data_IF_506951773222
#
_entry.id   IF_506951773222
#
_cell.length_a   1.000
_cell.length_b   1.000
_cell.length_c   1.000
_cell.angle_alpha   90.00
_cell.angle_beta   90.00
_cell.angle_gamma   90.00
#
_symmetry.space_group_name_H-M   'P 1'
#
loop_
_entity.id
_entity.type
_entity.pdbx_description
1 polymer ?
#
# COMPACT_ATOMS: atom_id res chain seq x y z
N UNK A 1 -14.17 -4.39 37.90
CA UNK A 1 -13.54 -5.10 36.76
C UNK A 1 -14.37 -5.10 36.04
N UNK A 2 -15.91 -5.69 36.02
CA UNK A 2 -17.25 -6.10 34.91
C UNK A 2 -17.32 -4.56 34.19
N UNK A 3 -17.05 -3.75 35.16
CA UNK A 3 -17.89 -2.29 34.24
C UNK A 3 -16.43 -1.84 33.34
N UNK A 4 -15.59 -2.15 33.48
CA UNK A 4 -14.24 -1.43 32.40
C UNK A 4 -13.99 -2.63 32.01
N UNK A 5 -14.09 -3.91 31.75
CA UNK A 5 -14.47 -4.62 30.52
C UNK A 5 -16.01 -4.27 29.37
N UNK A 6 -16.71 -4.13 30.02
CA UNK A 6 -17.72 -3.04 29.63
C UNK A 6 -17.73 -2.23 28.86
N UNK A 7 -17.36 -1.18 29.16
CA UNK A 7 -16.47 0.08 28.65
C UNK A 7 -15.69 -0.03 27.87
N UNK A 8 -14.30 -0.88 27.46
CA UNK A 8 -13.49 -1.38 26.62
C UNK A 8 -14.28 -1.91 25.52
N UNK A 9 -15.11 -2.74 25.30
CA UNK A 9 -16.14 -3.78 24.43
C UNK A 9 -16.90 -2.67 23.57
N UNK A 10 -17.26 -1.40 24.40
CA UNK A 10 -17.91 -0.25 23.72
C UNK A 10 -17.38 0.39 22.78
N UNK A 11 -16.33 0.29 23.39
CA UNK A 11 -14.84 1.60 22.82
C UNK A 11 -14.53 0.92 21.17
N UNK A 12 -14.99 -0.82 21.27
CA UNK A 12 -14.12 -1.45 20.58
C UNK A 12 -15.12 -1.46 19.33
N UNK A 13 -16.70 -1.51 19.73
CA UNK A 13 -17.34 -1.44 18.89
C UNK A 13 -17.66 -0.51 18.66
N UNK A 14 -17.26 0.87 19.11
CA UNK A 14 -17.36 1.73 18.25
C UNK A 14 -16.39 2.34 17.10
N UNK A 15 -15.02 1.68 17.39
CA UNK A 15 -14.22 1.42 16.71
C UNK A 15 -14.57 0.79 15.41
N UNK A 16 -14.84 -0.52 15.60
CA UNK A 16 -14.97 -1.20 14.66
C UNK A 16 -16.15 -0.43 13.49
N UNK A 17 -17.12 -0.12 13.70
CA UNK A 17 -18.26 0.89 13.21
C UNK A 17 -17.29 2.09 12.28
N UNK A 18 -16.51 2.88 13.44
CA UNK A 18 -16.29 3.98 12.61
C UNK A 18 -15.12 3.44 11.42
N UNK A 19 -14.49 1.93 11.65
CA UNK A 19 -13.47 1.55 10.26
C UNK A 19 -14.56 1.12 9.46
N UNK A 20 -15.57 0.28 9.67
CA UNK A 20 -16.81 0.48 8.53
C UNK A 20 -16.97 1.37 7.78
N UNK A 21 -17.14 2.65 8.25
CA UNK A 21 -17.69 4.31 7.65
C UNK A 21 -16.71 4.32 6.85
N UNK A 22 -15.07 4.10 7.25
CA UNK A 22 -13.92 4.35 6.35
C UNK A 22 -14.08 3.93 5.25
N UNK A 23 -13.76 2.54 5.43
CA UNK A 23 -14.08 1.46 4.20
C UNK A 23 -15.10 2.10 3.27
N UNK A 24 -16.29 1.84 3.81
CA UNK A 24 -17.51 2.63 2.80
C UNK A 24 -16.99 3.69 1.86
N UNK A 25 -16.46 4.79 2.67
CA UNK A 25 -15.77 5.76 2.25
C UNK A 25 -14.59 5.81 0.85
N UNK A 26 -13.35 4.97 1.44
CA UNK A 26 -12.82 4.87 0.50
C UNK A 26 -12.98 3.98 -0.75
N UNK A 27 -14.03 2.95 -0.64
CA UNK A 27 -14.95 2.05 -2.08
C UNK A 27 -15.49 3.61 -2.83
N UNK A 28 -16.13 4.16 -2.00
CA UNK A 28 -17.18 5.23 -2.63
C UNK A 28 -16.00 6.30 -3.74
N UNK A 29 -14.80 6.57 -2.94
CA UNK A 29 -13.53 7.19 -3.59
C UNK A 29 -12.88 6.38 -4.54
N UNK A 30 -12.52 5.23 -4.43
CA UNK A 30 -12.23 4.23 -5.56
C UNK A 30 -12.85 4.18 -6.75
N UNK A 31 -14.08 4.54 -6.58
CA UNK A 31 -15.45 4.37 -7.73
C UNK A 31 -14.85 5.35 -8.44
N UNK A 32 -15.19 6.94 -8.18
CA UNK A 32 -15.16 8.22 -8.00
C UNK A 32 -13.22 8.35 -8.51
N UNK A 33 -12.11 8.39 -8.29
CA UNK A 33 -10.96 8.04 -8.82
C UNK A 33 -10.77 7.25 -10.25
N UNK A 34 -11.64 6.01 -10.37
CA UNK A 34 -11.43 5.39 -11.57
C UNK A 34 -12.14 6.02 -12.42
N UNK A 35 -13.71 6.55 -12.33
CA UNK A 35 -14.00 7.69 -13.03
C UNK A 35 -13.22 8.92 -13.59
N UNK A 36 -12.41 9.53 -12.64
CA UNK A 36 -12.00 10.45 -12.88
C UNK A 36 -10.32 10.09 -14.04
N UNK A 37 -9.91 9.05 -13.82
CA UNK A 37 -8.75 8.34 -14.38
C UNK A 37 -9.40 8.18 -15.89
N UNK A 38 -10.36 7.65 -16.11
CA UNK A 38 -11.09 7.47 -17.59
C UNK A 38 -11.53 8.71 -18.18
N UNK A 39 -11.41 10.20 -17.26
CA UNK A 39 -11.52 11.13 -17.72
C UNK A 39 -10.09 11.84 -18.41
N UNK A 40 -9.80 11.85 -17.32
CA UNK A 40 -8.19 12.26 -17.85
C UNK A 40 -7.80 11.54 -18.72
N UNK A 41 -7.63 10.16 -18.80
CA UNK A 41 -6.74 9.60 -19.95
C UNK A 41 -7.87 10.00 -21.30
N UNK A 42 -8.71 10.11 -21.46
CA UNK A 42 -9.53 10.55 -22.72
C UNK A 42 -9.23 12.05 -23.03
N UNK A 43 -8.66 13.06 -22.18
CA UNK A 43 -8.24 14.37 -22.59
C UNK A 43 -6.71 14.28 -22.43
N UNK A 44 -5.89 13.26 -22.12
CA UNK A 44 -3.98 13.25 -22.10
C UNK A 44 -3.96 13.84 -21.37
N UNK A 45 -4.58 14.32 -19.73
CA UNK A 45 -4.21 14.58 -18.72
C UNK A 45 -3.26 13.63 -17.63
N UNK A 46 -2.39 14.25 -16.89
CA UNK A 46 -1.57 13.93 -15.69
C UNK A 46 -2.59 13.20 -14.79
N UNK A 47 -2.64 12.00 -13.95
CA UNK A 47 -3.22 11.34 -13.16
C UNK A 47 -2.64 12.68 -12.30
N UNK A 48 -1.77 13.07 -11.34
CA UNK A 48 -1.29 13.70 -10.68
C UNK A 48 -1.60 15.44 -11.00
N UNK A 49 -2.39 16.15 -9.80
CA UNK A 49 -2.05 17.49 -10.20
C UNK A 49 -1.60 18.09 -8.90
N UNK A 50 -1.00 18.65 -8.82
CA UNK A 50 -0.23 18.75 -7.77
C UNK A 50 -0.51 20.46 -6.90
N UNK A 51 -1.34 21.08 -8.04
CA UNK A 51 -2.40 22.50 -7.72
C UNK A 51 -3.29 22.25 -6.83
N UNK A 52 -3.99 21.18 -7.37
CA UNK A 52 -5.54 20.27 -6.92
C UNK A 52 -5.24 19.83 -5.49
N UNK A 53 -3.55 19.22 -5.41
CA UNK A 53 -3.56 18.58 -3.84
C UNK A 53 -3.40 19.98 -2.72
N UNK A 54 -2.56 20.74 -3.40
CA UNK A 54 -2.62 21.73 -2.18
C UNK A 54 -3.23 23.14 -2.07
N UNK A 55 -4.28 23.05 -3.05
CA UNK A 55 -5.73 23.67 -2.78
C UNK A 55 -6.28 22.92 -1.70
N UNK A 56 -6.52 21.50 -1.83
CA UNK A 56 -7.34 20.92 -0.79
C UNK A 56 -6.43 20.91 0.75
N UNK A 57 -5.18 20.81 0.66
CA UNK A 57 -4.30 20.88 1.85
C UNK A 57 -4.81 22.23 2.70
N UNK A 58 -4.45 23.00 2.00
CA UNK A 58 -4.81 24.73 2.54
C UNK A 58 -6.01 24.78 2.96
N UNK A 59 -7.22 24.12 2.20
CA UNK A 59 -8.66 24.26 2.91
C UNK A 59 -8.62 23.64 4.36
N UNK A 60 -8.18 22.13 4.11
CA UNK A 60 -8.96 21.29 5.35
C UNK A 60 -7.74 21.90 6.56
N UNK A 61 -7.13 22.56 6.52
CA UNK A 61 -6.16 23.31 7.95
C UNK A 61 -5.81 22.32 8.73
N UNK A 62 -5.66 20.74 8.64
CA UNK A 62 -5.09 19.69 9.13
C UNK A 62 -3.88 19.49 9.62
N UNK A 63 -3.88 18.81 10.83
CA UNK A 63 -2.45 18.89 11.56
C UNK A 63 -1.85 17.82 11.40
N UNK A 64 -0.20 17.57 11.60
CA UNK A 64 0.65 16.27 10.71
C UNK A 64 0.18 15.13 10.73
N UNK A 65 -1.00 14.37 11.69
CA UNK A 65 -1.58 13.18 10.98
C UNK A 65 -2.33 13.32 10.24
N UNK A 66 -3.00 14.24 10.18
CA UNK A 66 -4.08 14.74 9.34
C UNK A 66 -3.52 14.86 7.67
N UNK A 67 -2.63 15.58 8.00
CA UNK A 67 -1.57 15.92 6.46
C UNK A 67 -1.32 14.22 5.75
N UNK A 68 -0.51 13.45 6.95
CA UNK A 68 -0.13 11.90 6.69
C UNK A 68 -1.82 11.05 5.98
N UNK A 69 -2.33 11.37 6.81
CA UNK A 69 -3.70 10.65 6.30
C UNK A 69 -4.28 10.95 4.98
N UNK A 70 -4.43 12.24 4.64
CA UNK A 70 -4.79 13.15 3.50
C UNK A 70 -3.74 12.44 2.40
N UNK A 71 -2.50 12.59 2.15
CA UNK A 71 -1.49 12.56 1.68
C UNK A 71 -1.45 10.63 1.20
N UNK A 72 -1.80 9.88 1.93
CA UNK A 72 -2.03 8.22 1.86
C UNK A 72 -3.10 8.08 0.82
N UNK A 73 -4.25 8.81 1.37
CA UNK A 73 -5.34 9.43 0.40
C UNK A 73 -5.25 10.02 -1.04
N UNK A 74 -4.23 10.52 -1.10
CA UNK A 74 -4.13 10.91 -2.73
C UNK A 74 -3.08 9.94 -3.18
N UNK A 75 -2.21 9.39 -3.07
CA UNK A 75 -1.76 8.10 -3.33
C UNK A 75 -2.73 6.99 -3.82
N UNK A 76 -3.27 6.64 -2.85
CA UNK A 76 -4.97 5.51 -3.23
C UNK A 76 -5.42 6.33 -4.41
N UNK A 77 -5.90 7.43 -4.30
CA UNK A 77 -6.67 7.90 -5.46
C UNK A 77 -5.88 8.01 -6.95
N UNK A 78 -4.64 8.40 -7.03
CA UNK A 78 -3.78 8.51 -8.11
C UNK A 78 -3.50 6.72 -8.21
N UNK A 79 -3.27 5.86 -7.64
CA UNK A 79 -3.24 4.45 -7.58
C UNK A 79 -4.22 4.24 -8.30
N UNK A 80 -5.86 4.22 -8.47
CA UNK A 80 -6.82 3.97 -9.31
C UNK A 80 -7.39 4.90 -10.54
N UNK A 81 -6.76 5.89 -10.36
CA UNK A 81 -6.56 6.53 -11.24
C UNK A 81 -5.73 6.18 -12.67
N UNK A 82 -4.52 5.47 -12.28
CA UNK A 82 -3.36 5.14 -12.99
C UNK A 82 -3.89 3.57 -13.36
N UNK A 83 -4.47 2.47 -12.41
CA UNK A 83 -4.37 1.43 -12.82
C UNK A 83 -5.75 0.55 -13.42
N UNK A 84 -6.47 1.38 -14.21
CA UNK A 84 -7.54 1.41 -15.20
C UNK A 84 -6.81 0.54 -16.31
N UNK A 85 -5.54 0.76 -17.26
CA UNK A 85 -5.00 0.07 -17.91
C UNK A 85 -3.43 -1.13 -17.66
N UNK A 86 -3.66 -1.21 -16.21
CA UNK A 86 -2.43 -2.07 -15.99
C UNK A 86 -2.98 -3.38 -16.07
N UNK A 87 -3.56 -4.05 -16.86
CA UNK A 87 -3.35 -5.95 -16.79
C UNK A 87 -1.85 -6.22 -16.80
N UNK A 88 -1.01 -5.78 -15.63
CA UNK A 88 0.15 -6.12 -15.62
C UNK A 88 0.12 -7.59 -15.97
N UNK A 89 0.97 -8.03 -17.29
CA UNK A 89 0.98 -9.62 -17.11
C UNK A 89 1.57 -10.13 -16.36
N UNK A 90 0.71 -11.29 -16.21
CA UNK A 90 0.72 -11.76 -14.47
C UNK A 90 1.88 -12.84 -14.88
N UNK A 91 2.67 -12.45 -15.75
CA UNK A 91 3.97 -13.82 -15.95
C UNK A 91 5.32 -12.03 -16.30
N UNK A 92 5.32 -11.32 -15.61
CA UNK A 92 6.50 -10.36 -15.78
C UNK A 92 7.42 -10.90 -14.68
N UNK A 93 8.52 -11.49 -15.55
CA UNK A 93 9.87 -11.72 -14.24
C UNK A 93 10.71 -10.71 -14.23
N UNK A 94 11.26 -9.80 -13.03
CA UNK A 94 11.88 -8.68 -13.27
C UNK A 94 13.25 -8.79 -12.55
N UNK A 95 14.17 -8.96 -13.15
CA UNK A 95 15.73 -9.34 -12.79
C UNK A 95 16.23 -8.06 -11.67
N UNK A 96 16.42 -8.00 -11.00
CA UNK A 96 17.31 -7.35 -9.72
C UNK A 96 18.62 -7.06 -9.90
N UNK A 97 19.78 -6.43 -10.16
CA UNK A 97 20.76 -6.79 -9.81
C UNK A 97 21.61 -6.27 -8.95
N UNK A 98 22.45 -6.10 -7.79
CA UNK A 98 23.27 -4.86 -7.19
C UNK A 98 23.71 -5.61 -5.78
N UNK A 99 24.24 -4.41 -4.92
CA UNK A 99 24.06 -5.34 -3.32
C UNK A 99 22.93 -5.53 -3.25
N UNK A 100 23.53 -6.20 -1.46
CA UNK A 100 22.20 -6.54 -1.31
C UNK A 100 21.52 -5.52 -0.46
N UNK A 101 21.15 -4.65 -0.18
CA UNK A 101 20.73 -3.38 0.17
C UNK A 101 19.94 -2.58 -0.94
N UNK A 102 21.01 -2.34 -1.96
CA UNK A 102 20.49 -1.65 -3.29
C UNK A 102 19.20 -2.64 -3.73
N UNK A 103 19.32 -4.50 -4.21
CA UNK A 103 18.29 -5.02 -4.27
C UNK A 103 17.27 -5.19 -3.17
N UNK A 104 17.27 -5.49 -2.20
CA UNK A 104 16.25 -5.27 -0.87
C UNK A 104 15.40 -3.81 -1.33
N UNK A 105 16.21 -2.68 -1.66
CA UNK A 105 15.12 -1.18 -2.06
C UNK A 105 14.67 -1.07 -3.65
N UNK A 106 15.11 -1.95 -4.40
CA UNK A 106 14.74 -1.94 -5.87
C UNK A 106 13.51 -2.64 -6.03
N UNK A 107 13.66 -4.02 -4.54
CA UNK A 107 12.37 -4.96 -4.64
C UNK A 107 11.18 -3.96 -4.20
N UNK A 108 11.19 -3.58 -2.72
CA UNK A 108 10.42 -2.51 -2.15
C UNK A 108 9.77 -1.71 -2.77
N UNK A 109 10.30 -1.42 -3.98
CA UNK A 109 10.00 0.21 -4.90
C UNK A 109 8.83 -0.98 -5.98
N UNK A 110 9.32 -1.92 -6.22
CA UNK A 110 8.78 -2.77 -7.39
C UNK A 110 7.35 -3.43 -6.66
N UNK A 111 7.25 -4.05 -5.28
CA UNK A 111 6.22 -4.83 -5.04
C UNK A 111 5.34 -3.67 -4.20
N UNK A 112 5.86 -3.03 -3.30
CA UNK A 112 5.67 -1.96 -2.88
C UNK A 112 3.96 -1.11 -3.50
N UNK A 113 3.05 -1.24 -2.56
CA UNK A 113 1.67 -0.77 -3.25
C UNK A 113 1.20 -0.48 -1.89
N UNK A 114 0.40 0.67 -1.50
CA UNK A 114 -0.18 1.50 -0.72
C UNK A 114 -1.81 0.18 0.01
N UNK A 115 -1.35 0.01 1.61
CA UNK A 115 -2.23 -0.89 2.08
C UNK A 115 -1.99 -2.64 1.62
N UNK A 116 -1.06 -2.56 0.49
CA UNK A 116 -0.42 -4.28 0.52
C UNK A 116 0.19 -4.28 1.69
N UNK A 117 -0.34 -6.11 2.15
CA UNK A 117 0.56 -7.39 3.22
C UNK A 117 1.53 -7.52 2.72
N UNK A 118 3.22 -7.17 4.00
CA UNK A 118 4.36 -7.67 3.51
C UNK A 118 4.12 -9.05 4.31
N UNK A 119 4.98 -10.02 4.12
CA UNK A 119 5.26 -10.84 5.27
C UNK A 119 6.61 -11.03 5.58
N UNK A 120 7.42 -10.76 6.64
CA UNK A 120 8.92 -11.68 6.52
C UNK A 120 8.65 -12.38 7.56
N UNK A 121 10.04 -13.26 7.11
CA UNK A 121 9.88 -14.96 7.77
C UNK A 121 10.26 -14.89 8.91
N UNK A 122 11.24 -13.86 8.95
CA UNK A 122 12.05 -13.45 10.69
C UNK A 122 12.46 -12.11 10.39
N UNK A 123 12.91 -11.20 11.37
CA UNK A 123 12.87 -9.90 11.77
C UNK A 123 13.81 -9.38 11.63
N UNK A 124 14.18 -8.57 10.34
CA UNK A 124 15.51 -7.86 9.68
C UNK A 124 14.99 -6.30 9.39
N UNK A 125 15.51 -5.84 10.34
CA UNK A 125 15.30 -3.86 10.24
C UNK A 125 15.45 -3.35 9.14
N UNK A 126 16.52 -3.93 7.71
CA UNK A 126 16.99 -3.00 6.71
C UNK A 126 15.81 -3.69 6.09
N UNK A 127 15.11 -4.82 6.17
CA UNK A 127 14.18 -4.34 4.96
C UNK A 127 12.30 -4.20 5.67
N UNK A 128 12.29 -4.41 7.22
CA UNK A 128 10.97 -3.62 7.50
C UNK A 128 11.71 -2.04 7.44
N UNK A 129 12.72 -1.60 6.90
CA UNK A 129 12.53 0.01 7.04
C UNK A 129 12.47 -0.24 5.19
N UNK A 130 12.70 -1.05 4.62
CA UNK A 130 12.33 -0.64 2.95
C UNK A 130 11.29 -0.69 2.66
N UNK A 131 10.71 -1.75 3.29
CA UNK A 131 8.84 -1.99 3.31
C UNK A 131 8.24 -0.83 4.23
N UNK A 132 8.81 -0.39 4.71
CA UNK A 132 7.84 0.40 5.99
C UNK A 132 7.86 2.15 5.26
N UNK A 133 8.66 2.50 4.50
CA UNK A 133 8.45 3.67 3.41
C UNK A 133 7.90 3.26 2.61
N UNK A 134 6.81 2.90 2.21
CA UNK A 134 6.26 2.85 1.04
C UNK A 134 4.95 2.32 1.37
N UNK A 135 4.55 2.85 2.42
CA UNK A 135 3.37 2.62 2.54
C UNK A 135 2.20 1.11 2.77
N UNK A 136 3.49 0.40 3.20
CA UNK A 136 3.02 -1.17 2.99
C UNK A 136 2.65 -1.45 4.70
N UNK A 137 1.91 -2.68 4.55
CA UNK A 137 1.91 -3.18 5.58
C UNK A 137 2.33 -4.31 6.06
N UNK A 138 3.96 -4.29 6.84
CA UNK A 138 4.87 -5.19 7.09
C UNK A 138 4.95 -6.20 8.43
N UNK A 139 4.08 -7.16 7.96
CA UNK A 139 3.57 -8.39 9.38
C UNK A 139 5.02 -9.10 9.27
N UNK A 140 5.66 -10.01 10.42
CA UNK A 140 6.43 -10.32 11.14
C UNK A 140 5.57 -11.85 10.98
N UNK A 141 6.26 -13.26 10.32
CA UNK A 141 5.61 -13.95 10.15
C UNK A 141 4.84 -15.08 8.59
N UNK A 142 3.96 -16.27 8.84
CA UNK A 142 3.56 -16.26 7.62
C UNK A 142 2.23 -15.71 7.22
N UNK A 143 1.78 -15.71 6.02
CA UNK A 143 0.33 -15.27 5.77
C UNK A 143 -0.25 -16.29 6.06
N UNK A 144 -2.00 -15.75 6.26
CA UNK A 144 -3.19 -17.00 6.26
C UNK A 144 -3.95 -17.22 4.94
N UNK A 145 -3.38 -16.55 4.17
CA UNK A 145 -4.04 -16.71 2.83
C UNK A 145 -2.98 -16.74 1.33
N UNK A 146 -3.59 -17.51 0.43
CA UNK A 146 -2.79 -17.67 -0.71
C UNK A 146 -1.67 -15.89 -1.15
N UNK A 147 -0.27 -16.75 -1.27
CA UNK A 147 0.99 -15.83 -0.94
C UNK A 147 1.35 -15.95 -2.77
N UNK A 148 2.40 -14.56 -2.74
CA UNK A 148 3.51 -14.93 -3.34
C UNK A 148 4.40 -15.23 -2.74
N UNK A 149 5.75 -16.01 -3.00
CA UNK A 149 7.00 -15.88 -2.52
C UNK A 149 7.94 -14.93 -3.52
N UNK A 150 8.80 -14.17 -2.67
CA UNK A 150 9.51 -13.08 -2.92
C UNK A 150 11.06 -13.76 -2.65
N UNK A 151 11.74 -14.66 -3.11
CA UNK A 151 13.03 -15.00 -2.66
C UNK A 151 14.37 -13.79 -2.77
N UNK A 152 14.69 -12.99 -2.05
CA UNK A 152 15.82 -12.43 -2.00
C UNK A 152 16.87 -13.32 -1.01
N UNK A 153 18.06 -13.83 -2.60
CA UNK A 153 19.04 -14.86 -2.35
C UNK A 153 20.09 -13.65 -2.48
N UNK A 154 21.03 -14.28 -2.00
CA UNK A 154 22.60 -13.70 -2.21
C UNK A 154 23.31 -13.52 -3.25
N UNK A 155 22.70 -14.13 -4.24
CA UNK A 155 23.05 -14.36 -5.42
C UNK A 155 22.19 -13.44 -6.39
N UNK A 156 22.87 -13.13 -7.67
CA UNK A 156 22.78 -12.11 -8.96
C UNK A 156 20.82 -11.92 -9.00
N UNK A 157 20.10 -13.01 -8.81
CA UNK A 157 18.40 -12.79 -9.67
C UNK A 157 17.38 -13.18 -8.26
N UNK A 158 16.78 -12.41 -8.40
CA UNK A 158 15.47 -12.27 -7.74
C UNK A 158 14.69 -12.32 -8.85
N UNK A 159 13.27 -13.42 -8.41
CA UNK A 159 11.95 -13.35 -9.20
C UNK A 159 11.14 -12.95 -8.21
N UNK A 160 10.09 -11.91 -8.52
CA UNK A 160 9.10 -11.47 -8.37
C UNK A 160 7.76 -11.42 -9.48
N UNK A 161 6.95 -11.89 -8.75
CA UNK A 161 5.43 -11.79 -9.22
C UNK A 161 4.15 -11.06 -8.42
N UNK A 162 4.05 -10.41 -9.71
CA UNK A 162 3.08 -9.11 -9.14
C UNK A 162 1.11 -9.22 -9.57
N UNK A 163 0.74 -9.53 -8.77
CA UNK A 163 -0.46 -9.36 -8.82
C UNK A 163 -1.06 -8.69 -7.20
N UNK A 164 -2.41 -8.88 -6.83
CA UNK A 164 -2.86 -8.67 -5.61
C UNK A 164 -3.73 -9.24 -4.21
N UNK A 165 -2.50 -10.57 -4.48
CA UNK A 165 -1.92 -11.73 -3.43
C UNK A 165 -0.63 -10.94 -2.65
N UNK A 166 -0.90 -11.28 -1.13
CA UNK A 166 -0.42 -11.07 0.02
C UNK A 166 1.16 -11.12 -0.90
N UNK A 167 2.23 -10.94 -0.32
CA UNK A 167 4.00 -11.73 -0.90
C UNK A 167 4.63 -11.78 0.87
N UNK A 168 4.90 -13.33 0.72
CA UNK A 168 5.92 -13.32 1.64
C UNK A 168 7.51 -12.95 1.32
N UNK A 169 8.25 -12.40 1.63
CA UNK A 169 9.53 -12.07 1.53
C UNK A 169 10.63 -12.95 2.17
N UNK A 170 10.82 -14.14 1.25
CA UNK A 170 12.55 -14.73 2.42
C UNK A 170 13.49 -14.90 1.62
N UNK A 171 14.47 -14.97 2.90
CA UNK A 171 15.51 -14.54 1.88
C UNK A 171 16.87 -15.87 2.74
N UNK A 172 18.37 -15.71 2.08
CA UNK A 172 19.11 -16.92 1.87
C UNK A 172 20.20 -16.44 1.48
#
# INVERSE_FOLDING_TARGET
MVAFIDEMELLRSEIMKNTMDIIELIEKRRELATMIGISKMRNHLSPRDSSRENYIKNNLKLDDFGLSVLNMIFEFTIHYEKNISLNINKDSIIEVNGDYASRILSIAKIISRPGREIYIEDNNDLIEEAFSKAFCHVIIGLPDKDYHIVNINSGIKTEVILDSKPVLVKWK
#
